data_IF_260459446717
#
_entry.id   IF_260459446717
#
_cell.length_a   1.000
_cell.length_b   1.000
_cell.length_c   1.000
_cell.angle_alpha   90.00
_cell.angle_beta   90.00
_cell.angle_gamma   90.00
#
_symmetry.space_group_name_H-M   'P 1'
#
loop_
_entity.id
_entity.type
_entity.pdbx_description
1 polymer ?
#
# COMPACT_ATOMS: atom_id res chain seq x y z
N UNK A 1 9.80 -22.50 10.49
CA UNK A 1 9.52 -23.22 9.21
C UNK A 1 9.39 -21.85 8.43
N UNK A 2 10.14 -22.26 7.53
CA UNK A 2 9.99 -21.22 6.15
C UNK A 2 8.70 -21.35 5.48
N UNK A 3 8.01 -20.01 5.56
CA UNK A 3 6.79 -20.18 4.48
C UNK A 3 7.24 -19.06 3.08
N UNK A 4 6.57 -19.40 2.15
CA UNK A 4 6.57 -18.53 0.38
C UNK A 4 5.01 -18.18 0.27
N UNK A 5 4.96 -17.37 -0.06
CA UNK A 5 3.71 -16.83 -0.62
C UNK A 5 3.75 -16.41 -1.94
N UNK A 6 2.63 -16.50 -2.46
CA UNK A 6 2.36 -16.43 -4.08
C UNK A 6 0.54 -15.79 -4.38
N UNK A 7 0.83 -14.67 -5.23
CA UNK A 7 -0.59 -14.58 -5.48
C UNK A 7 -1.46 -15.39 -6.60
N UNK A 8 -2.81 -15.56 -6.05
CA UNK A 8 -3.72 -16.52 -7.50
C UNK A 8 -4.19 -15.39 -7.81
N UNK A 9 -5.57 -15.92 -8.24
CA UNK A 9 -6.67 -15.28 -8.50
C UNK A 9 -7.98 -15.67 -6.91
N UNK A 10 -8.71 -15.00 -6.34
CA UNK A 10 -8.93 -15.07 -5.16
C UNK A 10 -9.12 -15.27 -3.82
N UNK A 11 -7.62 -15.60 -3.85
CA UNK A 11 -6.45 -15.80 -2.59
C UNK A 11 -5.08 -15.16 -3.08
N UNK A 12 -4.11 -15.83 -1.88
CA UNK A 12 -2.54 -16.33 -1.31
C UNK A 12 -2.50 -17.68 -1.18
N UNK A 13 -1.43 -18.23 -2.43
CA UNK A 13 -0.90 -19.88 -2.09
C UNK A 13 -0.07 -19.76 -0.88
N UNK A 14 -0.04 -20.32 0.16
CA UNK A 14 0.73 -21.08 0.83
C UNK A 14 1.90 -22.15 0.61
N UNK A 15 3.03 -21.75 0.36
CA UNK A 15 4.07 -22.61 0.57
C UNK A 15 4.71 -23.59 1.61
N UNK A 16 5.59 -24.44 1.15
CA UNK A 16 6.49 -24.15 2.19
C UNK A 16 7.68 -24.67 1.49
N UNK A 17 9.13 -25.04 1.78
CA UNK A 17 10.30 -25.86 1.21
C UNK A 17 10.10 -26.55 0.23
N UNK A 18 9.25 -27.77 0.64
CA UNK A 18 8.98 -29.25 0.04
C UNK A 18 7.94 -29.32 -1.11
N UNK A 19 6.73 -28.32 -0.35
CA UNK A 19 5.89 -27.88 -1.75
C UNK A 19 6.24 -27.03 -2.90
N UNK A 20 7.54 -26.25 -2.50
CA UNK A 20 7.98 -25.49 -3.59
C UNK A 20 8.89 -26.28 -4.77
N UNK A 21 8.85 -27.59 -4.39
CA UNK A 21 9.96 -28.19 -5.02
C UNK A 21 8.86 -29.32 -5.64
N UNK A 22 7.85 -29.58 -4.95
CA UNK A 22 7.14 -30.75 -5.44
C UNK A 22 5.56 -29.73 -6.37
N UNK A 23 5.50 -28.73 -6.21
CA UNK A 23 4.60 -28.27 -6.84
C UNK A 23 3.56 -28.07 -5.94
N UNK A 24 3.51 -28.29 -4.89
CA UNK A 24 2.26 -28.67 -3.54
C UNK A 24 1.80 -27.95 -2.75
N UNK A 25 0.84 -26.83 -2.93
CA UNK A 25 0.61 -25.70 -2.43
C UNK A 25 -0.30 -26.46 -0.63
N UNK A 26 0.81 -25.80 0.71
CA UNK A 26 0.41 -26.32 1.62
C UNK A 26 -0.40 -25.76 2.25
N UNK A 27 -1.33 -24.26 2.07
CA UNK A 27 -2.44 -23.71 2.54
C UNK A 27 -2.66 -22.47 1.31
N UNK A 28 -3.96 -22.32 1.70
CA UNK A 28 -4.69 -21.15 0.51
C UNK A 28 -5.11 -20.15 1.66
N UNK A 29 -4.85 -18.98 1.67
CA UNK A 29 -5.52 -17.82 1.83
C UNK A 29 -7.01 -17.48 1.28
N UNK A 30 -7.84 -17.09 1.50
CA UNK A 30 -8.86 -16.90 0.54
C UNK A 30 -9.11 -15.84 1.03
N UNK A 31 -9.45 -14.58 -0.09
CA UNK A 31 -10.09 -13.01 -0.06
C UNK A 31 -11.02 -12.93 0.59
N UNK A 32 -11.99 -12.23 1.17
CA UNK A 32 -13.59 -12.58 1.35
C UNK A 32 -14.48 -12.34 0.66
N UNK A 33 -15.20 -12.85 0.34
CA UNK A 33 -16.11 -12.83 -0.89
C UNK A 33 -17.07 -11.86 -0.40
N UNK A 34 -17.16 -10.57 -1.37
CA UNK A 34 -18.17 -9.66 -1.31
C UNK A 34 -19.73 -10.47 -1.16
N UNK A 35 -20.81 -10.29 -0.97
CA UNK A 35 -21.94 -10.50 -0.75
C UNK A 35 -22.73 -9.75 -2.17
N UNK A 36 -22.97 -10.27 -3.29
CA UNK A 36 -23.58 -9.99 -4.84
C UNK A 36 -22.79 -9.57 -5.83
N UNK A 37 -21.11 -10.42 -5.89
CA UNK A 37 -20.04 -10.06 -6.44
C UNK A 37 -20.46 -10.95 -7.38
N UNK A 38 -20.91 -11.68 -7.71
CA UNK A 38 -21.10 -12.77 -9.00
C UNK A 38 -20.80 -12.47 -10.73
N UNK A 39 -21.44 -10.64 -10.81
CA UNK A 39 -21.07 -10.07 -12.09
C UNK A 39 -19.40 -9.36 -12.44
N UNK A 40 -18.98 -9.71 -10.98
CA UNK A 40 -17.54 -9.00 -10.96
C UNK A 40 -16.55 -9.91 -11.98
N UNK A 41 -15.99 -9.84 -13.04
CA UNK A 41 -14.98 -11.29 -13.48
C UNK A 41 -13.96 -11.07 -13.02
N UNK A 42 -13.02 -12.42 -12.45
CA UNK A 42 -12.72 -12.58 -11.19
C UNK A 42 -11.08 -12.19 -11.57
N UNK A 43 -10.52 -11.11 -12.05
CA UNK A 43 -9.25 -10.72 -12.55
C UNK A 43 -9.18 -9.87 -10.69
N UNK A 44 -9.14 -10.59 -9.97
CA UNK A 44 -8.32 -9.81 -8.84
C UNK A 44 -6.85 -10.61 -8.38
N UNK A 45 -6.25 -9.31 -9.10
CA UNK A 45 -4.46 -8.86 -9.27
C UNK A 45 -4.43 -8.40 -7.90
N UNK A 46 -3.39 -9.14 -7.05
CA UNK A 46 -2.64 -8.79 -5.73
C UNK A 46 -1.69 -7.72 -6.66
N UNK A 47 -2.35 -6.83 -5.99
CA UNK A 47 -1.25 -5.32 -6.42
C UNK A 47 -0.15 -5.34 -5.51
N UNK A 48 -0.36 -5.34 -4.28
CA UNK A 48 0.92 -5.70 -3.69
C UNK A 48 0.66 -6.34 -2.62
N UNK A 49 1.71 -7.50 -2.22
CA UNK A 49 1.99 -8.40 -1.13
C UNK A 49 3.24 -8.49 -0.25
N UNK A 50 3.07 -8.14 1.10
CA UNK A 50 4.67 -7.66 1.83
C UNK A 50 3.87 -8.64 3.36
N UNK A 51 5.07 -9.23 3.82
CA UNK A 51 5.44 -9.28 4.98
C UNK A 51 6.01 -8.69 6.25
N UNK A 52 5.46 -8.74 7.42
CA UNK A 52 6.35 -8.32 8.69
C UNK A 52 7.29 -9.13 8.16
N UNK A 53 8.51 -7.97 8.75
CA UNK A 53 9.84 -8.51 9.54
C UNK A 53 9.84 -9.71 10.45
N UNK A 54 9.17 -9.58 11.45
CA UNK A 54 8.81 -11.11 12.18
C UNK A 54 7.98 -11.58 11.66
N UNK A 55 7.25 -11.98 10.31
CA UNK A 55 7.11 -12.94 9.77
C UNK A 55 5.44 -12.98 10.57
N UNK A 56 4.71 -12.31 11.07
CA UNK A 56 3.57 -12.35 11.89
C UNK A 56 2.17 -12.47 11.09
N UNK A 57 2.86 -11.27 10.15
CA UNK A 57 1.43 -10.64 9.40
C UNK A 57 1.59 -10.43 7.80
N UNK A 58 1.11 -10.99 7.03
CA UNK A 58 1.10 -10.96 5.72
C UNK A 58 -0.03 -9.68 5.22
N UNK A 59 0.11 -9.16 4.44
CA UNK A 59 -0.38 -7.85 3.93
C UNK A 59 -0.62 -8.08 2.36
N UNK A 60 -1.74 -8.21 2.00
CA UNK A 60 -2.31 -7.91 0.66
C UNK A 60 -3.39 -6.80 0.38
N UNK A 61 -2.78 -6.39 -0.84
CA UNK A 61 -3.63 -5.08 -1.74
C UNK A 61 -4.26 -5.76 -2.65
N UNK A 62 -5.71 -6.09 -3.15
CA UNK A 62 -6.44 -6.55 -4.03
C UNK A 62 -6.87 -5.34 -4.79
N UNK A 63 -6.42 -5.21 -6.18
CA UNK A 63 -6.97 -4.65 -7.33
C UNK A 63 -8.25 -4.88 -8.17
N UNK A 64 -9.07 -4.42 -8.10
CA UNK A 64 -10.17 -4.43 -9.12
C UNK A 64 -10.28 -4.23 -10.75
N UNK A 65 -10.14 -4.79 -11.53
CA UNK A 65 -10.14 -4.58 -12.39
C UNK A 65 -10.60 -2.97 -13.43
N UNK A 66 -11.63 -2.96 -12.70
CA UNK A 66 -12.98 -1.50 -13.34
C UNK A 66 -12.43 -0.75 -12.24
N UNK A 67 -11.73 0.02 -12.85
CA UNK A 67 -11.62 1.68 -12.50
C UNK A 67 -12.89 2.25 -11.98
N UNK A 68 -14.01 2.07 -12.54
CA UNK A 68 -15.15 2.07 -12.22
C UNK A 68 -16.27 1.44 -10.76
N UNK A 69 -15.20 0.61 -10.35
CA UNK A 69 -16.01 -0.11 -9.07
C UNK A 69 -16.07 0.30 -8.12
N UNK A 70 -17.11 0.72 -7.86
CA UNK A 70 -17.56 1.81 -6.38
C UNK A 70 -17.34 1.47 -4.98
N UNK A 71 -16.63 0.02 -5.03
CA UNK A 71 -15.96 -0.08 -3.86
C UNK A 71 -14.87 0.32 -3.30
N UNK A 72 -13.94 0.67 -2.19
CA UNK A 72 -12.72 1.22 -1.85
C UNK A 72 -11.93 0.02 -2.19
N UNK A 73 -10.86 0.07 -2.82
CA UNK A 73 -9.49 -1.03 -2.70
C UNK A 73 -9.54 -1.31 -1.33
N UNK A 74 -9.31 -2.67 -0.98
CA UNK A 74 -9.40 -3.10 0.40
C UNK A 74 -7.66 -3.89 0.31
N UNK A 75 -7.14 -3.65 1.51
CA UNK A 75 -5.83 -4.34 2.31
C UNK A 75 -6.24 -5.22 3.55
N UNK A 76 -5.93 -6.34 3.08
CA UNK A 76 -6.28 -7.28 3.78
C UNK A 76 -4.66 -7.73 5.04
N UNK A 77 -5.16 -8.31 6.12
CA UNK A 77 -4.01 -8.73 6.92
C UNK A 77 -4.46 -10.06 7.37
N UNK A 78 -3.45 -10.65 7.33
CA UNK A 78 -3.83 -12.18 8.15
C UNK A 78 -2.51 -12.34 9.15
N UNK A 79 -2.96 -13.36 10.23
CA UNK A 79 -2.02 -14.18 11.07
C UNK A 79 -1.47 -14.74 10.24
N UNK A 80 -0.21 -15.18 10.21
CA UNK A 80 0.16 -16.18 9.43
C UNK A 80 0.62 -17.35 10.29
N UNK A 81 0.02 -17.45 11.39
CA UNK A 81 0.78 -18.55 12.42
C UNK A 81 -0.79 -19.39 12.34
N UNK A 82 -2.18 -18.89 12.78
CA UNK A 82 -3.13 -18.86 12.36
C UNK A 82 -3.85 -19.15 11.20
N UNK A 83 -3.20 -18.41 10.49
CA UNK A 83 -3.95 -18.36 9.12
C UNK A 83 -5.24 -17.58 8.58
N UNK A 84 -5.59 -16.94 10.02
CA UNK A 84 -6.67 -16.10 10.00
C UNK A 84 -6.85 -14.70 9.66
N UNK A 85 -7.64 -14.21 8.63
CA UNK A 85 -8.02 -12.58 8.43
C UNK A 85 -8.07 -12.08 9.83
N UNK A 86 -7.28 -10.71 10.54
CA UNK A 86 -7.12 -10.18 11.33
C UNK A 86 -8.07 -9.19 11.57
N UNK A 87 -7.93 -8.46 10.29
CA UNK A 87 -8.70 -7.29 9.99
C UNK A 87 -8.77 -6.95 8.29
N UNK A 88 -9.45 -5.91 7.91
CA UNK A 88 -9.57 -5.37 6.81
C UNK A 88 -9.24 -3.42 6.64
N UNK A 89 -8.70 -2.96 5.69
CA UNK A 89 -8.61 -1.87 5.83
C UNK A 89 -9.09 -1.31 4.01
N UNK A 90 -9.99 -0.10 4.58
CA UNK A 90 -10.16 0.42 3.22
C UNK A 90 -8.81 1.57 2.74
N UNK A 91 -8.35 1.15 1.82
CA UNK A 91 -7.16 1.75 1.16
C UNK A 91 -6.88 1.47 0.00
N UNK A 92 -6.26 2.16 -1.28
CA UNK A 92 -5.65 2.11 -2.33
C UNK A 92 -4.45 1.58 -2.56
N UNK A 93 -3.30 1.66 -1.83
CA UNK A 93 -2.04 1.45 -1.25
C UNK A 93 -1.60 1.26 0.12
N UNK A 94 -0.35 0.54 0.33
CA UNK A 94 -0.49 0.38 1.81
C UNK A 94 1.34 0.33 1.64
N UNK A 95 2.25 0.49 2.71
CA UNK A 95 3.38 0.34 3.03
C UNK A 95 3.99 -0.72 4.40
N UNK A 96 4.56 -1.40 4.87
CA UNK A 96 4.59 -2.04 5.99
C UNK A 96 5.97 -0.74 6.60
N UNK A 97 5.92 -0.56 7.59
CA UNK A 97 7.35 0.11 8.76
C UNK A 97 8.18 -1.52 8.73
N UNK A 98 10.18 -0.77 9.11
CA UNK A 98 10.52 -2.33 8.48
C UNK A 98 11.16 -3.10 10.27
N UNK A 99 10.37 -2.14 11.08
CA UNK A 99 10.06 -2.63 12.38
C UNK A 99 9.42 -3.55 12.34
N UNK A 100 8.07 -4.00 11.21
CA UNK A 100 7.02 -4.67 11.38
C UNK A 100 5.91 -4.13 12.23
N UNK A 101 5.66 -3.23 13.32
CA UNK A 101 4.73 -3.08 13.71
C UNK A 101 3.81 -1.86 13.32
N UNK A 102 4.08 -1.34 12.58
CA UNK A 102 3.36 0.01 11.53
C UNK A 102 2.61 -0.28 10.43
N UNK A 103 1.68 -0.20 10.23
CA UNK A 103 1.38 -0.24 8.45
C UNK A 103 0.62 1.06 8.15
N UNK A 104 1.11 1.18 6.86
CA UNK A 104 0.35 2.68 6.25
C UNK A 104 -0.10 2.50 5.05
N UNK A 105 -1.10 3.54 5.15
CA UNK A 105 -2.11 2.98 3.84
C UNK A 105 -2.61 4.51 3.65
N UNK A 106 -2.68 5.04 2.11
CA UNK A 106 -3.68 5.78 1.93
C UNK A 106 -4.59 5.57 0.66
N UNK A 107 -5.43 6.27 0.93
CA UNK A 107 -6.49 6.53 -0.16
C UNK A 107 -6.89 7.69 -0.57
N UNK A 108 -7.33 7.54 -1.89
CA UNK A 108 -7.91 8.66 -2.84
C UNK A 108 -9.14 8.60 -2.64
N UNK A 109 -9.83 9.20 -2.27
CA UNK A 109 -10.95 9.84 -2.27
C UNK A 109 -11.72 9.63 -3.83
N UNK A 110 -12.16 8.91 -4.31
CA UNK A 110 -12.11 9.00 -5.82
C UNK A 110 -13.62 9.78 -5.97
N UNK A 111 -13.59 11.02 -6.61
CA UNK A 111 -14.83 12.01 -6.72
C UNK A 111 -16.45 11.27 -6.73
N UNK A 112 -17.09 11.29 -5.82
CA UNK A 112 -18.27 10.65 -5.62
C UNK A 112 -18.88 12.00 -6.67
N UNK A 113 -18.31 12.98 -7.24
CA UNK A 113 -19.08 14.18 -7.88
C UNK A 113 -18.96 15.04 -7.18
N UNK A 114 -19.09 14.97 -5.27
CA UNK A 114 -19.15 16.08 -4.70
C UNK A 114 -17.55 16.35 -3.81
N UNK A 115 -17.38 17.51 -4.73
CA UNK A 115 -16.56 18.30 -4.12
C UNK A 115 -16.11 18.96 -2.55
N UNK A 116 -17.42 18.52 -1.92
CA UNK A 116 -17.30 19.47 -0.60
C UNK A 116 -17.06 17.69 0.08
N UNK A 117 -16.99 16.56 0.05
CA UNK A 117 -16.65 15.46 1.00
C UNK A 117 -15.14 15.41 0.74
N UNK A 118 -14.19 15.91 -0.50
CA UNK A 118 -12.30 15.69 -0.53
C UNK A 118 -11.54 16.25 0.33
N UNK A 119 -11.91 17.11 1.22
CA UNK A 119 -10.98 17.40 2.05
C UNK A 119 -10.29 16.48 3.20
N UNK A 120 -11.13 15.54 3.79
CA UNK A 120 -11.10 14.39 4.61
C UNK A 120 -10.36 13.11 4.08
N UNK A 121 -10.45 12.89 3.38
CA UNK A 121 -10.29 11.57 2.68
C UNK A 121 -8.84 11.29 1.58
N UNK A 122 -7.87 12.43 1.70
CA UNK A 122 -7.18 12.25 0.89
C UNK A 122 -6.24 12.38 1.92
N UNK A 123 -5.83 11.40 2.94
CA UNK A 123 -4.96 11.41 3.98
C UNK A 123 -4.33 10.31 4.11
N UNK A 124 -2.59 10.24 4.36
CA UNK A 124 -2.27 8.79 4.87
C UNK A 124 -2.60 8.67 6.67
N UNK A 125 -2.89 7.46 6.21
CA UNK A 125 -3.17 6.63 7.81
C UNK A 125 -1.99 5.73 8.23
N UNK A 126 -1.69 5.93 9.14
CA UNK A 126 -0.64 4.57 10.12
C UNK A 126 -1.47 4.44 10.70
N UNK A 127 -1.30 2.97 11.00
CA UNK A 127 -1.85 2.06 12.26
C UNK A 127 -1.12 0.97 12.38
N UNK A 128 -1.53 0.45 13.73
CA UNK A 128 -0.49 -0.65 14.45
C UNK A 128 -1.30 -2.08 13.58
N UNK A 129 -0.09 -2.52 13.59
CA UNK A 129 -0.02 -3.75 12.55
C UNK A 129 -0.58 -4.82 13.66
N UNK A 130 -0.69 -4.90 14.40
CA UNK A 130 -1.19 -6.07 15.62
C UNK A 130 -2.84 -5.87 16.06
N UNK A 131 -2.94 -4.66 15.91
CA UNK A 131 -4.85 -4.27 16.32
C UNK A 131 -5.48 -3.84 15.72
N UNK A 132 -4.93 -3.67 14.25
CA UNK A 132 -5.74 -2.76 13.54
C UNK A 132 -6.06 -1.21 13.82
N UNK A 133 -5.69 -0.78 14.54
CA UNK A 133 -5.84 0.72 15.36
C UNK A 133 -5.48 1.41 14.61
N UNK A 134 -5.71 2.54 14.25
CA UNK A 134 -5.53 3.78 13.66
C UNK A 134 -4.33 5.06 14.84
N UNK A 135 -3.19 4.64 14.41
CA UNK A 135 -2.29 5.61 15.41
C UNK A 135 -2.61 6.86 15.08
N UNK A 136 -2.48 7.41 14.10
CA UNK A 136 -2.06 8.33 13.20
C UNK A 136 -2.73 8.76 11.91
N UNK A 137 -3.40 10.12 11.79
CA UNK A 137 -3.62 10.39 10.34
C UNK A 137 -2.83 11.66 9.91
N UNK A 138 -2.15 11.88 8.63
CA UNK A 138 -1.49 12.68 7.97
C UNK A 138 -2.01 13.22 6.75
N UNK A 139 -2.09 14.49 6.93
CA UNK A 139 -2.60 15.46 5.56
C UNK A 139 -1.29 15.41 4.51
N UNK A 140 -1.81 14.93 3.54
CA UNK A 140 -0.86 15.20 2.09
C UNK A 140 -1.61 16.28 1.37
N UNK A 141 0.00 17.30 1.33
CA UNK A 141 -0.24 18.39 1.14
C UNK A 141 -0.53 18.85 -1.05
N UNK A 142 -1.62 19.32 -1.32
CA UNK A 142 -2.16 19.81 -2.46
C UNK A 142 -3.51 18.75 -2.82
N UNK A 143 -4.73 19.79 -3.43
CA UNK A 143 -5.46 18.80 -4.01
C UNK A 143 -5.25 18.30 -5.02
N UNK A 144 -5.89 16.94 -5.26
CA UNK A 144 -6.27 17.15 -7.08
C UNK A 144 -5.00 15.54 -7.54
N UNK A 145 -4.40 15.12 -6.43
CA UNK A 145 -3.22 14.04 -6.79
C UNK A 145 -3.73 13.00 -5.90
N UNK A 146 -3.77 11.57 -6.47
CA UNK A 146 -3.29 10.48 -5.86
C UNK A 146 -2.15 9.99 -5.55
N UNK A 147 -2.10 9.24 -4.62
CA UNK A 147 -0.80 8.80 -3.79
C UNK A 147 -0.41 7.03 -4.57
N UNK A 148 0.52 6.91 -5.19
CA UNK A 148 0.61 5.45 -5.77
C UNK A 148 1.29 4.57 -5.59
N UNK A 149 2.33 5.37 -4.02
CA UNK A 149 3.50 4.36 -3.53
C UNK A 149 3.35 4.96 -2.37
N UNK A 150 4.07 4.70 -1.33
CA UNK A 150 3.95 4.76 0.13
C UNK A 150 5.99 4.24 -0.16
N UNK A 151 6.47 4.83 1.32
CA UNK A 151 7.75 4.01 1.81
C UNK A 151 7.43 4.69 2.78
N UNK A 152 8.42 3.99 4.58
CA UNK A 152 8.14 4.41 5.50
C UNK A 152 9.71 4.30 6.37
N UNK A 153 10.25 5.33 6.91
CA UNK A 153 11.25 5.22 7.31
C UNK A 153 11.29 4.21 8.73
N UNK A 154 12.43 3.29 9.15
CA UNK A 154 12.63 2.36 10.37
C UNK A 154 12.32 2.90 11.73
N UNK A 155 12.78 4.49 11.34
CA UNK A 155 12.53 5.07 12.71
C UNK A 155 11.55 6.23 12.97
N UNK A 156 9.89 5.77 11.98
CA UNK A 156 8.42 5.96 11.79
C UNK A 156 9.28 7.71 11.96
N UNK A 157 10.07 8.39 11.80
CA UNK A 157 9.69 9.92 11.34
C UNK A 157 9.67 10.47 9.99
N UNK A 158 9.78 9.29 8.85
CA UNK A 158 9.31 9.90 7.42
C UNK A 158 9.09 9.23 6.82
N UNK A 159 7.68 9.29 6.14
CA UNK A 159 6.81 8.73 5.28
C UNK A 159 6.89 9.43 3.87
N UNK A 160 7.59 9.01 2.58
CA UNK A 160 7.90 9.07 1.26
C UNK A 160 6.42 8.59 0.38
N UNK A 161 6.37 9.74 -0.55
CA UNK A 161 4.70 8.86 -0.88
C UNK A 161 5.09 9.50 -2.58
N UNK A 162 4.77 8.58 -3.41
CA UNK A 162 4.84 8.99 -4.86
C UNK A 162 3.42 9.37 -5.15
N UNK A 163 3.65 10.25 -6.45
CA UNK A 163 1.47 10.84 -6.50
C UNK A 163 1.95 10.82 -7.87
N UNK A 164 -0.03 10.57 -8.43
CA UNK A 164 0.23 10.60 -9.82
C UNK A 164 -1.00 11.62 -9.42
N UNK A 165 -1.28 12.80 -10.83
CA UNK A 165 -2.35 12.84 -11.51
C UNK A 165 -3.05 11.91 -12.00
N UNK A 166 -4.75 12.17 -11.36
CA UNK A 166 -5.55 11.72 -11.86
C UNK A 166 -6.98 11.91 -12.82
N UNK A 167 -6.52 13.79 -13.04
CA UNK A 167 -7.65 14.50 -13.71
C UNK A 167 -8.29 13.37 -15.14
N UNK A 168 -9.36 14.02 -15.40
CA UNK A 168 -10.28 13.85 -16.60
C UNK A 168 -8.69 13.79 -18.54
N UNK A 169 -8.45 14.54 -17.72
CA UNK A 169 -7.15 14.58 -18.92
C UNK A 169 -5.87 14.29 -18.75
N UNK A 170 -5.60 13.23 -19.11
CA UNK A 170 -4.58 12.91 -19.09
C UNK A 170 -3.50 13.46 -19.39
N UNK A 171 -2.84 14.80 -18.71
CA UNK A 171 -2.05 15.31 -19.18
C UNK A 171 -0.59 15.21 -18.30
N UNK A 172 0.66 14.78 -19.75
CA UNK A 172 1.85 15.24 -19.35
C UNK A 172 2.50 14.57 -17.81
N UNK A 173 3.08 13.79 -18.12
CA UNK A 173 3.88 13.33 -17.13
C UNK A 173 4.30 14.47 -16.22
N UNK A 174 4.99 15.30 -16.29
CA UNK A 174 5.03 16.38 -15.85
C UNK A 174 4.25 17.10 -14.13
N UNK A 175 2.97 16.42 -14.39
CA UNK A 175 2.04 16.75 -13.40
C UNK A 175 2.04 15.67 -12.00
N UNK A 176 3.09 14.12 -12.11
CA UNK A 176 3.97 13.17 -11.29
C UNK A 176 4.77 13.49 -10.39
N UNK A 177 4.86 13.60 -9.06
CA UNK A 177 5.52 14.11 -8.15
C UNK A 177 5.78 12.59 -6.90
N UNK A 178 6.83 13.23 -6.23
CA UNK A 178 6.70 12.75 -5.24
C UNK A 178 7.16 13.54 -4.05
N UNK A 179 6.89 12.80 -2.47
CA UNK A 179 7.35 13.78 -1.51
C UNK A 179 7.75 13.04 -0.29
N UNK A 180 7.95 13.98 0.78
CA UNK A 180 8.50 12.95 2.01
C UNK A 180 7.89 14.03 3.24
N UNK A 181 6.67 13.46 4.24
CA UNK A 181 6.52 14.34 5.05
C UNK A 181 7.21 13.25 6.68
N UNK A 182 8.01 14.85 6.91
CA UNK A 182 8.33 14.08 8.62
C UNK A 182 6.93 14.16 9.90
N UNK A 183 6.92 13.09 10.43
CA UNK A 183 6.29 13.17 10.89
C UNK A 183 6.43 13.06 12.49
N UNK A 184 7.41 13.58 12.84
CA UNK A 184 7.47 14.94 14.01
C UNK A 184 6.75 15.94 13.91
N UNK A 185 6.74 16.86 12.79
CA UNK A 185 6.62 17.85 12.58
C UNK A 185 4.93 18.10 11.92
N UNK A 186 4.66 16.99 11.03
CA UNK A 186 3.48 16.75 10.26
C UNK A 186 3.24 17.63 8.82
N UNK A 187 5.08 18.44 8.84
CA UNK A 187 4.93 18.89 7.53
C UNK A 187 5.61 17.98 6.53
N UNK A 188 5.52 19.00 5.03
CA UNK A 188 6.45 18.35 3.89
C UNK A 188 7.91 18.23 4.24
N UNK A 189 8.43 17.41 4.36
CA UNK A 189 9.86 17.41 4.56
C UNK A 189 10.33 17.62 2.88
N UNK A 190 10.12 17.20 2.10
CA UNK A 190 10.65 17.30 0.63
C UNK A 190 9.07 17.26 -0.58
N UNK A 191 9.70 18.06 -1.49
CA UNK A 191 8.77 17.39 -3.20
C UNK A 191 10.09 17.71 -4.37
N UNK A 192 9.51 16.43 -5.27
CA UNK A 192 10.27 16.15 -6.12
C UNK A 192 9.26 15.82 -7.54
N UNK A 193 9.52 16.55 -8.60
CA UNK A 193 8.69 16.37 -9.86
C UNK A 193 9.37 14.94 -10.48
N UNK A 194 9.29 14.29 -10.00
CA UNK A 194 9.96 12.93 -10.84
C UNK A 194 8.49 11.88 -10.55
N UNK A 195 8.27 10.74 -11.70
CA UNK A 195 7.12 9.83 -11.83
C UNK A 195 7.98 8.35 -10.76
N UNK A 196 7.18 8.32 -9.20
CA UNK A 196 8.07 7.71 -8.39
C UNK A 196 7.15 6.03 -8.16
N UNK A 197 6.62 5.20 -9.29
CA UNK A 197 5.77 4.21 -8.77
C UNK A 197 6.37 3.68 -7.75
N UNK A 198 7.61 3.30 -7.92
CA UNK A 198 8.25 2.35 -6.50
C UNK A 198 9.21 3.38 -5.55
N UNK A 199 9.10 3.37 -4.38
CA UNK A 199 9.61 4.20 -3.54
C UNK A 199 10.50 3.26 -2.31
N UNK A 200 11.77 3.18 -1.51
CA UNK A 200 11.77 2.37 -1.14
C UNK A 200 12.72 3.18 0.32
N UNK A 201 12.90 3.39 1.62
CA UNK A 201 14.17 3.19 2.05
C UNK A 201 15.22 2.66 2.58
N UNK A 202 16.12 2.78 1.76
CA UNK A 202 17.42 2.26 1.97
C UNK A 202 18.92 2.43 3.51
N UNK A 203 19.82 1.59 3.26
CA UNK A 203 20.96 1.95 3.84
C UNK A 203 20.38 2.45 5.36
N UNK A 204 20.09 1.89 6.21
CA UNK A 204 19.49 2.41 7.06
C UNK A 204 18.67 3.81 7.59
N UNK A 205 17.96 4.09 6.20
CA UNK A 205 16.95 5.21 6.26
C UNK A 205 17.54 6.52 5.81
N UNK A 206 19.06 6.43 5.47
CA UNK A 206 20.11 7.70 5.04
C UNK A 206 19.77 7.58 3.33
N UNK A 207 19.07 6.91 3.09
CA UNK A 207 18.61 7.18 1.52
C UNK A 207 17.41 6.49 0.94
N UNK A 208 16.48 7.61 0.42
CA UNK A 208 15.56 7.41 0.04
C UNK A 208 15.78 6.94 -1.82
N UNK A 209 15.43 5.48 -1.98
CA UNK A 209 15.57 5.24 -3.50
C UNK A 209 13.88 5.43 -4.05
N UNK A 210 13.70 6.10 -5.22
CA UNK A 210 12.89 6.56 -6.18
C UNK A 210 12.78 5.93 -7.56
N UNK A 211 12.43 4.84 -7.89
CA UNK A 211 12.05 4.33 -9.27
C UNK A 211 10.95 4.03 -9.98
N UNK A 212 10.86 4.40 -11.39
CA UNK A 212 10.34 4.67 -12.06
C UNK A 212 10.92 4.71 -13.42
N UNK A 213 10.58 5.15 -14.77
CA UNK A 213 11.02 5.42 -15.84
C UNK A 213 12.84 5.75 -15.82
N UNK A 214 13.59 6.42 -14.87
CA UNK A 214 14.90 6.60 -14.31
C UNK A 214 14.55 6.01 -12.52
N UNK A 215 16.01 5.49 -12.04
CA UNK A 215 16.20 5.32 -11.03
C UNK A 215 17.12 6.75 -10.19
N UNK A 216 15.90 7.59 -8.87
CA UNK A 216 16.86 8.15 -8.10
C UNK A 216 17.14 8.05 -6.77
N UNK A 217 18.09 8.55 -6.32
CA UNK A 217 18.40 8.51 -5.06
C UNK A 217 18.70 9.81 -4.06
N UNK A 218 17.92 9.72 -2.93
CA UNK A 218 18.13 11.37 -2.14
C UNK A 218 18.79 10.88 -0.76
N UNK A 219 19.73 11.60 -0.65
CA UNK A 219 20.26 11.18 0.97
C UNK A 219 19.51 11.96 1.75
N UNK A 220 19.40 11.24 2.63
CA UNK A 220 18.33 11.86 3.86
C UNK A 220 19.36 12.32 4.96
N UNK A 221 19.18 13.49 5.35
CA UNK A 221 20.01 14.06 6.96
C UNK A 221 19.20 14.24 8.33
#
# INVERSE_FOLDING_TARGET
>A
MTAFYSSKAKGIEVWDAKGLISGSVKSFLPFPQVPGDSWRKPFSLIDRLEISKDGKFLVAAMKYDHELAPDPRKVYVWDTRSEELVYTIDADTFALSQDGKTLVTSHHGRDTGRLDVLENQKSIKMWSLANGKLIRRVQVPKKHEGIVSLAVSSDRRFIAYGRKYLGPFFLTPETNGMGMIDLQTGQQAFSEKINAPFLAFINNDRTLLAGGESIKFFAIQ
#
